data_IF_099113870346
#
_entry.id   IF_099113870346
#
_cell.length_a   1.000
_cell.length_b   1.000
_cell.length_c   1.000
_cell.angle_alpha   90.00
_cell.angle_beta   90.00
_cell.angle_gamma   90.00
#
_symmetry.space_group_name_H-M   'P 1'
#
loop_
_entity.id
_entity.type
_entity.pdbx_description
1 polymer ?
#
# COMPACT_ATOMS: atom_id res chain seq x y z
N UNK A 1 -25.38 -18.98 4.67
CA UNK A 1 -24.28 -18.97 3.65
C UNK A 1 -23.39 -18.33 4.08
N UNK A 2 -21.92 -19.34 4.68
CA UNK A 2 -20.79 -18.56 5.14
C UNK A 2 -20.08 -18.56 4.21
N UNK A 3 -19.72 -17.08 3.63
CA UNK A 3 -18.27 -17.01 2.57
C UNK A 3 -17.15 -17.37 3.31
N UNK A 4 -16.89 -18.83 3.13
CA UNK A 4 -15.60 -18.56 3.53
C UNK A 4 -13.82 -17.70 2.85
N UNK A 5 -13.85 -17.03 3.42
CA UNK A 5 -12.81 -16.17 3.23
C UNK A 5 -11.40 -16.52 3.49
N UNK A 6 -10.73 -17.38 2.07
CA UNK A 6 -9.49 -18.12 2.41
C UNK A 6 -8.81 -16.83 2.17
N UNK A 7 -7.74 -16.52 3.55
CA UNK A 7 -6.84 -16.13 3.77
C UNK A 7 -5.09 -16.79 2.79
N UNK A 8 -5.38 -15.74 2.01
CA UNK A 8 -3.97 -16.11 1.10
C UNK A 8 -2.85 -15.52 1.77
N UNK A 9 -2.34 -15.83 2.57
CA UNK A 9 -0.83 -15.17 2.77
C UNK A 9 0.00 -15.69 2.35
N UNK A 10 0.87 -14.68 1.22
CA UNK A 10 1.78 -15.15 0.39
C UNK A 10 3.20 -15.02 1.21
N UNK A 11 3.65 -16.24 2.03
CA UNK A 11 5.15 -15.81 2.05
C UNK A 11 6.09 -16.02 1.40
N UNK A 12 7.15 -14.81 0.77
CA UNK A 12 7.56 -15.24 0.00
C UNK A 12 9.49 -14.89 1.11
N UNK A 13 9.99 -15.99 1.49
CA UNK A 13 11.29 -16.51 2.10
C UNK A 13 12.36 -17.08 0.78
N UNK A 14 12.67 -16.09 0.33
CA UNK A 14 14.03 -15.59 -0.69
C UNK A 14 15.13 -15.98 0.26
N UNK A 15 15.03 -16.97 0.69
CA UNK A 15 16.80 -16.96 1.35
C UNK A 15 17.26 -17.64 -0.25
N UNK A 16 18.56 -17.27 -0.66
CA UNK A 16 19.48 -17.88 -1.41
C UNK A 16 19.30 -17.28 -3.29
N UNK A 17 20.35 -16.14 -3.06
CA UNK A 17 21.17 -15.54 -4.36
C UNK A 17 20.35 -15.34 -5.77
N UNK A 18 21.21 -14.45 -6.15
CA UNK A 18 21.08 -14.03 -7.38
C UNK A 18 19.88 -12.95 -7.97
N UNK A 19 19.76 -11.48 -7.54
CA UNK A 19 19.47 -10.38 -8.73
C UNK A 19 18.52 -11.24 -9.78
N UNK A 20 17.36 -11.09 -9.49
CA UNK A 20 16.35 -11.02 -10.42
C UNK A 20 15.26 -9.79 -9.38
N UNK A 21 15.24 -8.77 -10.24
CA UNK A 21 14.26 -7.77 -9.81
C UNK A 21 12.69 -8.13 -10.57
N UNK A 22 12.20 -9.62 -9.99
CA UNK A 22 11.06 -9.66 -10.35
C UNK A 22 9.62 -9.01 -10.23
N UNK A 23 9.40 -7.71 -10.62
CA UNK A 23 7.92 -7.04 -10.78
C UNK A 23 6.91 -8.11 -10.74
N UNK A 24 6.49 -8.52 -9.20
CA UNK A 24 5.71 -9.30 -8.42
C UNK A 24 4.62 -8.53 -9.34
N UNK A 25 3.40 -8.96 -10.14
CA UNK A 25 2.06 -8.56 -10.52
C UNK A 25 1.11 -9.85 -9.63
N UNK A 26 0.50 -9.47 -8.37
CA UNK A 26 -0.85 -10.22 -8.25
C UNK A 26 -2.19 -9.27 -8.41
N UNK A 27 -2.58 -10.76 -9.41
CA UNK A 27 -4.47 -10.07 -9.64
C UNK A 27 -5.11 -11.20 -8.99
N UNK A 28 -5.76 -10.63 -7.79
CA UNK A 28 -6.72 -11.19 -7.08
C UNK A 28 -7.94 -10.78 -7.23
N UNK A 29 -9.42 -11.04 -7.71
CA UNK A 29 -10.31 -10.79 -8.05
C UNK A 29 -11.10 -11.19 -6.43
N UNK A 30 -11.63 -9.93 -5.71
CA UNK A 30 -12.25 -10.61 -4.25
C UNK A 30 -11.49 -11.21 -3.13
N UNK A 31 -10.25 -11.36 -3.29
CA UNK A 31 -9.42 -11.81 -2.16
C UNK A 31 -8.89 -11.29 -0.78
N UNK A 32 -8.73 -11.74 -0.17
CA UNK A 32 -7.75 -11.40 1.40
C UNK A 32 -6.66 -11.99 1.20
N UNK A 33 -5.42 -10.65 0.55
CA UNK A 33 -3.93 -10.97 0.44
C UNK A 33 -3.14 -10.06 0.92
N UNK A 34 -2.19 -11.06 1.68
CA UNK A 34 -1.35 -10.43 2.59
C UNK A 34 0.05 -10.35 1.48
N UNK A 35 0.85 -9.61 1.68
CA UNK A 35 2.11 -9.12 0.83
C UNK A 35 3.19 -8.77 1.49
N UNK A 36 4.60 -9.74 1.88
CA UNK A 36 5.57 -9.40 2.84
C UNK A 36 6.82 -9.37 1.65
N UNK A 37 7.29 -8.08 0.94
CA UNK A 37 8.15 -8.15 0.41
C UNK A 37 9.09 -7.77 0.89
N UNK A 38 10.47 -8.59 0.91
CA UNK A 38 11.96 -8.57 1.47
C UNK A 38 12.92 -8.41 0.52
N UNK A 39 13.19 -7.16 0.19
CA UNK A 39 14.29 -7.14 -0.88
C UNK A 39 14.18 -5.70 -1.79
N UNK A 40 15.02 -5.07 -2.93
CA UNK A 40 15.35 -4.00 -3.08
C UNK A 40 13.97 -4.16 -4.82
N UNK A 41 13.45 -5.26 -5.20
CA UNK A 41 12.53 -5.34 -6.08
C UNK A 41 11.24 -4.59 -5.59
N UNK A 42 10.92 -3.86 -6.60
CA UNK A 42 9.44 -3.24 -7.01
C UNK A 42 7.97 -4.66 -7.25
N UNK A 43 7.20 -4.09 -6.87
CA UNK A 43 5.81 -5.64 -6.91
C UNK A 43 4.88 -4.16 -7.08
N UNK A 44 3.67 -4.96 -7.57
CA UNK A 44 2.35 -4.23 -8.19
C UNK A 44 1.20 -5.57 -7.56
N UNK A 45 0.09 -4.46 -6.87
CA UNK A 45 -0.96 -5.29 -6.30
C UNK A 45 -2.41 -5.14 -7.23
N UNK A 46 -2.85 -5.73 -7.98
CA UNK A 46 -4.63 -5.62 -8.57
C UNK A 46 -5.65 -6.44 -8.06
N UNK A 47 -6.12 -5.78 -7.27
CA UNK A 47 -7.65 -6.40 -6.45
C UNK A 47 -8.54 -5.33 -6.45
N UNK A 48 -9.40 -5.50 -7.76
CA UNK A 48 -10.70 -4.68 -7.82
C UNK A 48 -11.23 -4.56 -6.85
N UNK A 49 -11.52 -5.10 -5.64
CA UNK A 49 -12.81 -5.50 -4.69
C UNK A 49 -12.37 -6.52 -3.51
N UNK A 50 -10.92 -6.68 -3.23
CA UNK A 50 -10.36 -7.27 -2.30
C UNK A 50 -9.99 -6.49 -1.56
N UNK A 51 -8.72 -6.92 -0.32
CA UNK A 51 -8.65 -6.69 0.90
C UNK A 51 -6.92 -6.37 0.74
N UNK A 52 -6.07 -5.70 0.88
CA UNK A 52 -4.76 -6.14 0.24
C UNK A 52 -4.24 -5.41 1.99
N UNK A 53 -3.51 -6.55 2.76
CA UNK A 53 -2.12 -6.15 3.42
C UNK A 53 -1.19 -5.91 3.13
N UNK A 54 -0.43 -4.70 3.04
CA UNK A 54 1.00 -4.32 2.46
C UNK A 54 1.93 -4.47 3.46
N UNK A 55 2.96 -5.22 3.95
CA UNK A 55 4.15 -4.52 4.80
C UNK A 55 5.24 -4.92 4.03
N UNK A 56 5.95 -3.90 3.89
CA UNK A 56 6.96 -4.06 2.90
C UNK A 56 8.44 -3.34 3.60
N UNK A 57 9.42 -4.27 3.92
CA UNK A 57 10.50 -4.13 4.93
C UNK A 57 12.08 -3.73 3.72
N UNK A 58 11.60 -3.51 2.66
CA UNK A 58 12.50 -3.13 1.65
C UNK A 58 12.49 -1.67 1.05
N UNK A 59 13.80 -1.68 -0.12
CA UNK A 59 13.95 -0.44 -0.42
C UNK A 59 13.46 -0.38 -1.89
N UNK A 60 12.54 -1.61 -2.43
CA UNK A 60 11.75 -1.36 -3.38
C UNK A 60 11.10 -0.80 -3.44
N UNK A 61 10.41 -0.13 -4.56
CA UNK A 61 8.91 0.76 -4.63
C UNK A 61 7.94 -0.25 -5.30
N UNK A 62 6.36 0.58 -4.81
CA UNK A 62 5.52 -0.80 -5.29
C UNK A 62 4.39 -0.18 -5.27
N UNK A 63 3.36 -0.49 -6.19
CA UNK A 63 1.72 -0.11 -6.44
C UNK A 63 0.47 -0.81 -6.26
N UNK A 64 -0.15 0.12 -5.43
CA UNK A 64 -1.62 -1.23 -5.45
C UNK A 64 -2.75 -0.43 -6.10
N UNK A 65 -3.30 -1.30 -6.58
CA UNK A 65 -4.71 -0.72 -7.55
C UNK A 65 -5.56 -1.71 -7.18
N UNK A 66 -6.64 -0.78 -6.49
CA UNK A 66 -7.74 -1.36 -5.43
C UNK A 66 -8.95 -0.66 -5.57
N UNK A 67 -9.54 0.01 -6.54
CA UNK A 67 -10.94 0.24 -7.33
C UNK A 67 -12.00 0.83 -5.97
N UNK A 68 -12.96 -0.64 -5.92
CA UNK A 68 -13.28 -0.76 -4.51
C UNK A 68 -13.02 -1.10 -3.45
N UNK A 69 -12.09 -1.35 -3.56
CA UNK A 69 -11.53 -2.40 -2.29
C UNK A 69 -10.73 -1.67 -0.94
N UNK A 70 -10.16 -2.89 0.21
CA UNK A 70 -9.35 -2.36 1.34
C UNK A 70 -8.27 -2.32 1.28
N UNK A 71 -7.05 -1.29 1.53
CA UNK A 71 -5.75 -1.41 1.48
C UNK A 71 -5.49 -0.99 2.81
N UNK A 72 -4.52 -1.91 3.12
CA UNK A 72 -3.90 -1.10 4.49
C UNK A 72 -2.14 -1.36 3.70
N UNK A 73 -1.92 -0.55 4.51
CA UNK A 73 0.03 -0.10 4.16
C UNK A 73 0.77 0.10 5.00
N UNK A 74 1.78 -0.92 5.94
CA UNK A 74 2.64 -0.73 7.10
C UNK A 74 4.05 -0.82 6.19
N UNK A 75 4.37 0.52 5.75
CA UNK A 75 6.01 0.26 5.30
C UNK A 75 7.14 0.66 6.21
N UNK A 76 7.78 -0.31 6.73
CA UNK A 76 9.26 0.30 7.56
C UNK A 76 10.22 0.60 6.69
N UNK A 77 10.31 0.31 5.23
CA UNK A 77 11.17 0.37 4.17
C UNK A 77 11.47 1.72 3.27
N UNK A 78 12.65 1.87 3.08
CA UNK A 78 12.84 3.14 2.33
C UNK A 78 12.41 3.24 0.87
N UNK A 79 11.58 2.30 0.28
CA UNK A 79 11.14 1.91 -0.99
C UNK A 79 10.15 3.09 -0.82
N UNK A 80 9.52 3.93 -2.30
CA UNK A 80 8.30 4.63 -2.25
C UNK A 80 7.31 3.69 -3.12
N UNK A 81 5.86 4.25 -2.80
CA UNK A 81 5.04 3.50 -3.48
C UNK A 81 4.13 4.67 -3.44
N UNK A 82 2.80 3.91 -4.30
CA UNK A 82 1.63 4.63 -5.20
C UNK A 82 0.48 2.99 -4.73
N UNK A 83 -0.55 3.88 -4.21
CA UNK A 83 -1.63 3.73 -3.56
C UNK A 83 -3.01 4.19 -4.88
N UNK A 84 -3.90 3.87 -5.59
CA UNK A 84 -4.90 4.02 -6.29
C UNK A 84 -6.18 3.48 -5.85
N UNK A 85 -7.25 3.68 -5.05
CA UNK A 85 -8.42 3.15 -4.75
C UNK A 85 -9.45 4.24 -4.30
N UNK A 86 -9.89 4.23 -5.84
CA UNK A 86 -10.76 5.51 -6.04
C UNK A 86 -12.14 5.93 -5.18
N UNK A 87 -12.57 4.45 -4.69
CA UNK A 87 -13.85 4.74 -4.03
C UNK A 87 -13.90 3.63 -2.78
N UNK A 88 -12.34 2.80 -2.59
CA UNK A 88 -12.31 2.23 -1.62
C UNK A 88 -11.64 3.09 -0.31
N UNK A 89 -11.32 2.23 0.38
CA UNK A 89 -10.47 2.58 2.04
C UNK A 89 -9.46 2.18 1.51
N UNK A 90 -8.81 3.32 2.05
CA UNK A 90 -7.12 3.34 2.26
C UNK A 90 -6.49 3.42 4.11
N UNK A 91 -5.74 2.69 4.39
CA UNK A 91 -5.00 3.30 5.75
C UNK A 91 -3.33 3.35 5.53
N UNK A 92 -2.90 3.88 5.48
CA UNK A 92 -1.16 4.49 5.53
C UNK A 92 -0.31 4.25 6.55
N UNK A 93 0.24 3.64 7.03
CA UNK A 93 1.31 3.69 7.83
C UNK A 93 2.79 3.39 8.23
N UNK A 94 3.13 4.50 7.72
CA UNK A 94 4.72 4.00 7.35
C UNK A 94 5.38 4.35 7.90
N UNK A 95 6.43 4.33 8.45
CA UNK A 95 7.31 4.10 9.71
C UNK A 95 8.82 4.49 9.07
N UNK A 96 8.58 4.25 7.86
CA UNK A 96 10.52 3.70 7.30
C UNK A 96 10.48 5.56 6.45
N UNK A 97 11.68 5.29 5.19
CA UNK A 97 12.39 7.09 4.77
C UNK A 97 11.41 7.02 3.70
N UNK A 98 10.68 5.83 2.90
CA UNK A 98 10.23 6.04 1.78
C UNK A 98 9.37 6.91 1.39
N UNK A 99 9.00 7.64 0.06
CA UNK A 99 7.90 8.22 0.20
C UNK A 99 6.59 8.01 -0.52
N UNK A 100 5.06 8.24 -0.20
CA UNK A 100 4.32 7.50 -0.96
C UNK A 100 3.21 8.96 -1.24
N UNK A 101 2.62 8.33 -2.58
CA UNK A 101 1.39 8.80 -3.08
C UNK A 101 0.18 7.70 -2.48
N UNK A 102 -1.47 8.96 -2.24
CA UNK A 102 -2.59 7.91 -2.60
C UNK A 102 -3.55 8.65 -3.62
N UNK A 103 -4.10 8.63 -3.83
CA UNK A 103 -5.25 8.57 -4.68
C UNK A 103 -6.43 8.06 -4.61
N UNK A 104 -7.27 8.92 -3.99
CA UNK A 104 -8.75 8.24 -3.59
C UNK A 104 -9.53 9.05 -4.06
N UNK A 105 -10.30 9.48 -5.23
CA UNK A 105 -11.35 10.64 -5.58
C UNK A 105 -12.54 10.56 -4.37
N UNK A 106 -12.57 9.42 -4.21
CA UNK A 106 -14.24 9.38 -3.54
C UNK A 106 -14.43 8.45 -2.40
N UNK A 107 -13.22 8.02 -1.96
CA UNK A 107 -12.54 6.83 -0.62
C UNK A 107 -12.56 7.71 0.51
N UNK A 108 -12.08 6.92 0.99
CA UNK A 108 -11.70 7.49 2.49
C UNK A 108 -10.14 6.69 2.97
N UNK A 109 -9.61 7.68 2.84
CA UNK A 109 -7.77 7.91 2.87
C UNK A 109 -7.73 8.50 4.39
N UNK A 110 -7.06 7.69 5.21
CA UNK A 110 -6.32 7.40 6.67
C UNK A 110 -4.59 7.44 6.62
N UNK A 111 -4.35 8.45 7.25
CA UNK A 111 -2.90 8.55 6.55
C UNK A 111 -1.99 9.10 8.33
N UNK A 112 -1.46 7.35 8.60
CA UNK A 112 -0.61 8.16 10.02
C UNK A 112 0.75 7.35 9.65
N UNK A 113 1.58 8.64 9.20
CA UNK A 113 2.69 8.64 9.39
C UNK A 113 3.77 8.82 9.98
N UNK A 114 4.71 7.98 10.57
CA UNK A 114 5.67 7.98 11.67
C UNK A 114 7.21 8.23 11.31
N UNK A 115 7.38 7.56 10.14
CA UNK A 115 9.05 7.57 9.50
C UNK A 115 9.72 9.44 8.70
N UNK A 116 10.11 9.21 8.02
CA UNK A 116 10.84 10.82 7.73
C UNK A 116 10.75 10.56 5.86
N UNK A 117 10.03 9.66 5.56
CA UNK A 117 9.61 10.25 3.88
C UNK A 117 8.09 10.95 3.84
N UNK A 118 8.46 11.73 2.71
CA UNK A 118 7.22 12.97 2.33
C UNK A 118 6.06 11.79 1.28
N UNK A 119 4.77 12.87 1.41
CA UNK A 119 3.90 12.29 0.92
C UNK A 119 2.90 13.04 0.68
N UNK A 120 1.96 12.24 -0.39
CA UNK A 120 0.95 13.55 -1.28
C UNK A 120 -0.04 12.57 -1.09
N UNK A 121 -0.89 12.66 -0.22
CA UNK A 121 -2.73 12.43 -0.42
C UNK A 121 -3.86 13.24 -1.65
N UNK A 122 -4.08 12.83 -2.65
CA UNK A 122 -5.37 12.70 -3.77
C UNK A 122 -6.59 12.79 -3.53
N UNK A 123 -7.30 13.42 -3.03
CA UNK A 123 -8.37 13.10 -2.65
C UNK A 123 -9.83 14.12 -2.72
N UNK A 124 -10.69 14.19 -4.06
CA UNK A 124 -11.65 15.44 -4.70
C UNK A 124 -12.56 15.41 -3.85
N UNK A 125 -14.02 14.21 -3.40
CA UNK A 125 -14.91 14.16 -2.69
C UNK A 125 -14.90 12.90 -2.20
N UNK A 126 -14.06 12.58 -1.41
CA UNK A 126 -13.67 11.62 -0.17
C UNK A 126 -13.40 12.22 1.06
N UNK A 127 -13.48 11.35 2.02
CA UNK A 127 -12.59 11.66 3.36
C UNK A 127 -10.93 11.57 3.85
N UNK A 128 -10.61 12.50 3.57
CA UNK A 128 -8.89 12.35 4.31
C UNK A 128 -8.93 12.62 5.41
N UNK A 129 -8.15 12.20 6.17
CA UNK A 129 -7.75 12.05 7.32
C UNK A 129 -5.94 12.18 7.74
N UNK A 130 -5.05 12.78 8.11
CA UNK A 130 -3.80 13.21 7.78
C UNK A 130 -3.29 13.23 9.42
N UNK A 131 -2.63 12.11 10.05
CA UNK A 131 -2.15 12.24 11.46
C UNK A 131 -0.59 12.38 11.55
N UNK A 132 -0.01 13.45 11.02
CA UNK A 132 1.86 12.89 11.00
C UNK A 132 2.41 12.72 12.17
N UNK A 133 3.30 11.92 12.58
CA UNK A 133 3.89 12.14 13.65
C UNK A 133 5.66 11.54 13.62
N UNK A 134 5.58 11.37 11.97
CA UNK A 134 7.16 11.99 11.81
C UNK A 134 7.70 13.00 11.23
N UNK A 135 8.76 13.32 10.29
CA UNK A 135 10.25 13.85 10.37
C UNK A 135 9.52 13.85 8.53
N UNK A 136 8.76 13.41 8.11
CA UNK A 136 8.27 14.26 6.41
C UNK A 136 8.08 14.89 6.04
N UNK A 137 7.91 15.25 5.10
CA UNK A 137 6.87 16.53 4.61
C UNK A 137 5.56 16.06 3.63
N UNK A 138 4.08 16.90 3.72
CA UNK A 138 3.42 16.55 3.32
C UNK A 138 2.49 17.17 2.62
N UNK A 139 1.54 16.69 1.44
CA UNK A 139 0.57 17.46 1.02
C UNK A 139 -0.57 16.68 0.54
N UNK A 140 -1.72 17.50 1.00
CA UNK A 140 -3.30 16.54 0.90
C UNK A 140 -4.19 17.67 -0.51
N UNK A 141 -4.00 16.88 -1.04
CA UNK A 141 -4.59 17.53 -2.41
C UNK A 141 -6.33 17.16 -2.43
N UNK A 142 -7.11 18.38 -2.01
CA UNK A 142 -9.08 18.50 -2.38
C UNK A 142 -9.10 18.02 -0.63
N UNK A 143 -10.72 18.30 -0.92
CA UNK A 143 -11.41 19.23 0.06
C UNK A 143 -11.94 18.90 1.33
#
# INVERSE_FOLDING_TARGET
MLQKCSLAVILLDLGLTCSISFGLCINAANAQTQILPNGGGGYNVYSPNGMSQVLPDGVGGYNVYEPNGMTQVQSNGAGGYNIYSPNGMTQVMPNGAGGYNSYGPNGMSQTLPNGAGGYNTYDSNGLTQTLPNGAGGFNVYGR
#
